data_IF_346884763000
#
_entry.id   IF_346884763000
#
_cell.length_a   1.000
_cell.length_b   1.000
_cell.length_c   1.000
_cell.angle_alpha   90.00
_cell.angle_beta   90.00
_cell.angle_gamma   90.00
#
_symmetry.space_group_name_H-M   'P 1'
#
loop_
_entity.id
_entity.type
_entity.pdbx_description
1 polymer ?
#
# COMPACT_ATOMS: atom_id res chain seq x y z
N UNK A 1 -24.52 -23.80 19.16
CA UNK A 1 -23.88 -23.26 18.68
C UNK A 1 -23.88 -21.64 19.59
N UNK A 2 -23.27 -21.09 19.54
CA UNK A 2 -22.79 -19.72 20.45
C UNK A 2 -23.42 -19.08 19.71
N UNK A 3 -24.69 -18.19 20.18
CA UNK A 3 -25.48 -17.09 19.90
C UNK A 3 -24.42 -15.47 19.68
N UNK A 4 -23.20 -15.21 19.57
CA UNK A 4 -22.27 -14.34 20.29
C UNK A 4 -21.17 -14.57 19.45
N UNK A 5 -20.98 -15.88 18.16
CA UNK A 5 -20.25 -16.10 17.62
C UNK A 5 -20.58 -15.12 15.92
N UNK A 6 -19.90 -14.24 15.99
CA UNK A 6 -20.18 -13.60 14.23
C UNK A 6 -19.60 -14.15 13.65
N UNK A 7 -20.33 -14.70 12.28
CA UNK A 7 -20.37 -15.33 10.89
C UNK A 7 -18.99 -14.59 9.97
N UNK A 8 -18.36 -15.45 9.86
CA UNK A 8 -16.76 -14.54 9.16
C UNK A 8 -17.44 -14.18 8.39
N UNK A 9 -18.35 -14.59 7.38
CA UNK A 9 -18.63 -14.08 5.88
C UNK A 9 -19.60 -12.73 6.32
N UNK A 10 -20.43 -12.34 7.86
CA UNK A 10 -20.10 -11.06 7.58
C UNK A 10 -19.14 -10.48 7.93
N UNK A 11 -18.59 -10.91 8.78
CA UNK A 11 -16.71 -9.77 9.10
C UNK A 11 -16.52 -8.91 7.75
N UNK A 12 -16.43 -10.24 6.35
CA UNK A 12 -15.93 -10.05 5.67
C UNK A 12 -16.16 -9.14 4.77
N UNK A 13 -17.89 -9.16 4.25
CA UNK A 13 -18.81 -8.04 3.90
C UNK A 13 -18.55 -6.91 5.03
N UNK A 14 -18.56 -6.70 6.28
CA UNK A 14 -18.52 -5.44 6.89
C UNK A 14 -17.14 -4.56 6.46
N UNK A 15 -15.89 -5.32 6.54
CA UNK A 15 -14.91 -5.22 6.16
C UNK A 15 -14.27 -4.20 4.56
N UNK A 16 -15.08 -4.97 3.40
CA UNK A 16 -15.25 -4.39 2.27
C UNK A 16 -15.99 -3.63 2.20
N UNK A 17 -16.93 -3.11 2.95
CA UNK A 17 -17.69 -1.82 2.65
C UNK A 17 -16.73 -0.76 3.79
N UNK A 18 -16.09 -1.22 5.23
CA UNK A 18 -15.41 -0.22 5.28
C UNK A 18 -14.11 0.29 4.51
N UNK A 19 -13.65 -1.06 3.98
CA UNK A 19 -12.71 -0.33 3.27
C UNK A 19 -13.11 0.29 2.21
N UNK A 20 -13.75 -0.06 1.43
CA UNK A 20 -14.12 0.46 0.17
C UNK A 20 -14.78 2.25 0.28
N UNK A 21 -15.22 2.35 1.65
CA UNK A 21 -15.52 3.53 1.59
C UNK A 21 -14.30 4.42 2.39
N UNK A 22 -13.59 4.05 3.25
CA UNK A 22 -12.02 4.52 3.58
C UNK A 22 -11.28 4.70 1.93
N UNK A 23 -11.28 4.07 1.34
CA UNK A 23 -10.48 4.83 0.23
C UNK A 23 -10.96 5.66 -0.78
N UNK A 24 -12.50 5.05 -1.07
CA UNK A 24 -12.88 6.57 -2.22
C UNK A 24 -12.69 7.80 -1.39
N UNK A 25 -12.90 7.52 -0.32
CA UNK A 25 -12.25 9.13 0.89
C UNK A 25 -10.72 9.72 0.77
N UNK A 26 -9.98 8.29 0.73
CA UNK A 26 -8.36 9.18 1.22
C UNK A 26 -7.88 8.95 -0.54
N UNK A 27 -8.57 8.58 -1.19
CA UNK A 27 -7.82 8.47 -2.58
C UNK A 27 -8.52 9.66 -3.51
N UNK A 28 -9.53 10.15 -3.08
CA UNK A 28 -9.78 11.42 -3.60
C UNK A 28 -9.49 13.17 -3.19
N UNK A 29 -8.67 12.95 -2.12
CA UNK A 29 -7.41 14.03 -1.76
C UNK A 29 -6.12 13.67 -2.43
N UNK A 30 -6.28 12.53 -2.94
CA UNK A 30 -4.48 12.23 -3.66
C UNK A 30 -4.90 12.94 -5.23
N UNK A 31 -5.75 12.69 -5.86
CA UNK A 31 -6.35 13.07 -6.87
C UNK A 31 -5.60 14.69 -7.73
N UNK A 32 -6.24 15.42 -6.44
CA UNK A 32 -5.65 16.88 -6.31
C UNK A 32 -4.32 17.37 -6.09
N UNK A 33 -2.87 16.27 -6.04
CA UNK A 33 -2.05 16.23 -6.21
C UNK A 33 -0.83 15.77 -7.05
N UNK A 34 -1.68 15.40 -8.07
CA UNK A 34 -1.65 14.90 -9.35
C UNK A 34 -0.52 13.70 -9.33
N UNK A 35 -0.35 12.98 -8.28
CA UNK A 35 0.15 11.91 -8.21
C UNK A 35 -1.10 10.88 -8.39
N UNK A 36 -0.69 9.64 -8.99
CA UNK A 36 -1.54 8.73 -9.01
C UNK A 36 -1.30 7.48 -7.74
N UNK A 37 -2.50 6.43 -7.91
CA UNK A 37 -2.28 6.24 -6.41
C UNK A 37 -1.01 4.88 -6.42
N UNK A 38 -0.78 4.39 -7.30
CA UNK A 38 0.46 3.80 -8.00
C UNK A 38 1.67 4.40 -7.41
N UNK A 39 2.07 5.44 -8.06
CA UNK A 39 3.28 6.35 -7.76
C UNK A 39 3.39 6.71 -6.40
N UNK A 40 2.15 7.59 -5.80
CA UNK A 40 2.18 7.65 -3.90
C UNK A 40 2.44 6.74 -3.68
N UNK A 41 2.04 5.05 -3.86
CA UNK A 41 2.26 3.99 -2.94
C UNK A 41 4.06 3.46 -2.86
N UNK A 42 4.27 3.57 -4.42
CA UNK A 42 5.70 3.43 -4.10
C UNK A 42 6.90 4.47 -3.61
N UNK A 43 6.44 5.48 -4.04
CA UNK A 43 6.87 6.73 -2.94
C UNK A 43 7.12 6.78 -1.55
N UNK A 44 5.71 6.74 -1.19
CA UNK A 44 5.38 6.37 0.38
C UNK A 44 6.07 5.21 0.44
N UNK A 45 6.33 3.79 0.09
CA UNK A 45 6.97 2.60 1.25
C UNK A 45 8.57 3.11 0.63
N UNK A 46 9.29 4.13 -0.15
CA UNK A 46 10.31 4.34 -0.38
C UNK A 46 10.87 5.25 0.85
N UNK A 47 10.06 6.46 1.38
CA UNK A 47 9.57 7.00 2.19
C UNK A 47 9.80 6.65 3.83
N UNK A 48 9.06 5.46 3.32
CA UNK A 48 9.15 4.96 5.04
C UNK A 48 10.21 3.71 5.23
N UNK A 49 11.07 2.73 4.33
CA UNK A 49 11.65 2.10 4.39
C UNK A 49 13.21 2.28 3.86
N UNK A 50 13.51 3.40 2.92
CA UNK A 50 14.64 3.57 2.19
C UNK A 50 14.14 3.04 1.12
N UNK A 51 16.04 2.93 0.83
CA UNK A 51 16.13 2.20 -0.52
C UNK A 51 15.47 0.30 -0.78
N UNK A 52 14.93 0.21 -1.91
CA UNK A 52 14.61 -1.11 -1.16
C UNK A 52 15.01 -1.60 -2.93
N UNK A 53 14.68 -3.28 -3.10
CA UNK A 53 15.23 -3.19 -4.11
C UNK A 53 13.64 -3.72 -5.04
N UNK A 54 14.15 -3.37 -6.48
CA UNK A 54 13.03 -3.51 -7.51
C UNK A 54 11.88 -4.63 -7.12
N UNK A 55 12.19 -5.70 -7.21
CA UNK A 55 11.67 -6.98 -7.17
C UNK A 55 10.86 -7.25 -5.30
N UNK A 56 11.38 -5.91 -4.30
CA UNK A 56 10.57 -6.70 -3.44
C UNK A 56 9.25 -4.97 -3.21
N UNK A 57 9.24 -3.97 -3.98
CA UNK A 57 8.48 -3.15 -4.10
C UNK A 57 6.84 -3.75 -4.72
N UNK A 58 6.94 -4.53 -5.37
CA UNK A 58 5.84 -4.71 -5.97
C UNK A 58 5.02 -5.58 -5.38
N UNK A 59 5.26 -6.41 -4.35
CA UNK A 59 4.83 -7.08 -3.78
C UNK A 59 4.21 -6.26 -2.51
N UNK A 60 4.67 -5.32 -2.05
CA UNK A 60 4.63 -4.37 -0.42
C UNK A 60 3.30 -3.45 -1.75
N UNK A 61 3.41 -3.19 -2.73
CA UNK A 61 2.88 -2.20 -3.07
C UNK A 61 1.24 -2.73 -3.84
N UNK A 62 1.49 -4.14 -3.91
CA UNK A 62 0.26 -4.64 -4.39
C UNK A 62 0.01 -4.47 -5.89
N UNK A 63 1.23 -4.56 -6.72
CA UNK A 63 1.28 -4.09 -7.97
C UNK A 63 2.29 -5.67 -8.62
N UNK A 64 2.11 -6.20 -9.99
CA UNK A 64 2.70 -7.16 -10.83
C UNK A 64 3.57 -6.73 -10.92
N UNK A 65 5.01 -7.56 -11.28
CA UNK A 65 6.14 -7.12 -11.98
C UNK A 65 6.33 -6.54 -12.93
N UNK A 66 5.55 -6.77 -14.33
CA UNK A 66 5.12 -5.70 -15.24
C UNK A 66 4.93 -4.12 -14.78
N UNK A 67 3.47 -4.02 -13.81
CA UNK A 67 3.06 -2.49 -13.53
C UNK A 67 4.67 -2.11 -12.95
N UNK A 68 4.70 -2.74 -11.95
CA UNK A 68 5.94 -1.91 -11.12
C UNK A 68 7.00 -1.71 -11.96
N UNK A 69 7.73 -1.88 -12.85
CA UNK A 69 8.96 -1.52 -14.25
C UNK A 69 8.69 -0.20 -14.49
N UNK A 70 6.91 -0.65 -14.91
CA UNK A 70 6.54 0.49 -16.07
C UNK A 70 6.42 2.22 -15.03
N UNK A 71 5.99 1.76 -13.81
CA UNK A 71 5.68 2.93 -12.96
C UNK A 71 7.12 3.33 -12.15
N UNK A 72 7.79 2.53 -11.53
CA UNK A 72 9.58 3.19 -11.53
C UNK A 72 10.00 3.90 -12.94
N UNK A 73 10.30 3.33 -13.63
CA UNK A 73 10.89 4.01 -15.03
C UNK A 73 9.89 5.67 -15.62
N UNK A 74 8.28 5.58 -15.28
CA UNK A 74 7.85 6.83 -14.98
C UNK A 74 8.68 7.61 -13.63
N UNK A 75 8.74 7.47 -12.98
CA UNK A 75 9.57 8.04 -11.81
C UNK A 75 10.97 8.68 -11.96
N UNK A 76 11.57 7.90 -12.74
CA UNK A 76 12.80 7.77 -12.93
C UNK A 76 12.97 9.20 -13.77
N UNK A 77 11.76 8.89 -14.95
CA UNK A 77 11.80 10.42 -16.29
C UNK A 77 11.36 11.63 -15.43
N UNK A 78 10.80 11.36 -14.17
CA UNK A 78 10.35 12.43 -13.23
C UNK A 78 11.33 13.12 -12.40
N UNK A 79 12.89 12.18 -12.58
CA UNK A 79 14.07 12.34 -11.50
C UNK A 79 13.06 12.44 -9.63
N UNK A 80 12.30 11.44 -9.68
CA UNK A 80 11.65 11.55 -8.45
C UNK A 80 12.38 10.05 -7.61
N UNK A 81 12.76 9.20 -8.56
CA UNK A 81 13.53 8.20 -7.75
C UNK A 81 15.28 8.58 -8.35
N UNK A 82 16.14 7.23 -8.12
CA UNK A 82 16.96 6.98 -8.32
C UNK A 82 17.15 5.46 -8.23
N UNK A 83 17.96 4.65 -9.53
CA UNK A 83 18.12 3.58 -9.40
C UNK A 83 19.28 3.44 -9.62
N UNK A 84 20.00 2.21 -8.61
CA UNK A 84 21.48 1.85 -8.13
C UNK A 84 21.90 0.26 -8.95
N UNK A 85 22.91 -0.42 -8.92
CA UNK A 85 22.67 -1.64 -8.63
C UNK A 85 23.53 -1.77 -7.90
N UNK A 86 23.24 -2.99 -7.41
CA UNK A 86 24.08 -3.60 -6.06
C UNK A 86 25.32 -4.02 -6.11
N UNK A 87 26.37 -3.44 -4.96
CA UNK A 87 27.77 -3.68 -5.05
C UNK A 87 28.02 -5.38 -5.67
N UNK A 88 26.90 -6.06 -4.75
CA UNK A 88 27.45 -7.05 -4.50
C UNK A 88 26.58 -8.02 -5.09
N UNK A 89 25.49 -7.96 -6.07
CA UNK A 89 25.24 -8.60 -6.88
C UNK A 89 24.71 -7.46 -8.19
N UNK A 90 24.84 -7.38 -9.25
CA UNK A 90 24.53 -6.22 -9.98
C UNK A 90 23.10 -6.81 -10.88
N UNK A 91 22.46 -8.00 -10.62
CA UNK A 91 21.25 -8.42 -10.88
C UNK A 91 20.14 -8.06 -9.90
N UNK A 92 20.33 -7.51 -8.90
CA UNK A 92 19.81 -6.40 -8.08
C UNK A 92 19.66 -5.00 -8.01
N UNK A 93 18.62 -4.51 -8.77
CA UNK A 93 18.83 -3.05 -8.63
C UNK A 93 18.02 -2.31 -7.42
N UNK A 94 18.36 -1.59 -6.60
CA UNK A 94 17.91 -0.51 -6.01
C UNK A 94 17.46 0.61 -6.10
N UNK A 95 16.09 1.34 -5.91
CA UNK A 95 15.38 2.31 -5.90
C UNK A 95 15.39 2.77 -4.37
N UNK A 96 15.60 4.59 -4.55
CA UNK A 96 15.81 5.37 -4.00
C UNK A 96 15.06 6.51 -4.46
N UNK A 97 14.50 7.53 -3.03
CA UNK A 97 14.36 9.05 -3.72
C UNK A 97 15.20 9.72 -3.60
N UNK A 98 14.96 10.62 -4.86
CA UNK A 98 15.85 11.57 -4.91
C UNK A 98 15.34 13.01 -3.53
N UNK A 99 16.26 13.93 -3.19
CA UNK A 99 15.95 14.73 -2.64
C UNK A 99 14.63 15.63 -3.44
N UNK A 100 14.19 15.87 -4.72
CA UNK A 100 13.05 16.20 -5.32
C UNK A 100 12.10 15.27 -4.97
N UNK A 101 12.15 14.05 -4.75
CA UNK A 101 11.49 12.80 -4.68
C UNK A 101 10.61 12.93 -3.50
N UNK A 102 11.78 13.26 -2.46
CA UNK A 102 11.47 13.45 -1.00
C UNK A 102 10.80 14.47 -0.68
N UNK A 103 11.06 15.76 -1.01
CA UNK A 103 10.30 17.08 -1.36
C UNK A 103 8.71 16.51 -1.84
N UNK A 104 9.03 16.27 -2.67
CA UNK A 104 7.14 15.95 -3.14
C UNK A 104 6.64 15.42 -2.16
N UNK A 105 7.14 14.21 -2.13
CA UNK A 105 6.28 13.28 -0.95
C UNK A 105 5.96 13.12 0.31
N UNK A 106 6.81 13.86 0.83
CA UNK A 106 7.26 13.70 2.09
C UNK A 106 5.42 15.05 2.93
N UNK A 107 5.48 16.00 2.36
CA UNK A 107 4.28 16.60 2.65
C UNK A 107 2.34 16.28 2.11
N UNK A 108 2.78 15.29 0.92
CA UNK A 108 1.75 14.52 0.45
C UNK A 108 1.38 13.79 1.73
N UNK A 109 2.26 12.85 1.69
CA UNK A 109 2.06 11.98 2.75
C UNK A 109 1.82 11.90 4.75
N UNK A 110 2.09 13.34 4.73
CA UNK A 110 1.84 14.01 5.95
C UNK A 110 0.32 14.50 6.02
N UNK A 111 -0.55 14.74 4.87
CA UNK A 111 -1.37 15.01 4.62
C UNK A 111 -2.68 13.85 4.56
N UNK A 112 -2.09 12.89 3.87
CA UNK A 112 -2.60 11.83 3.79
C UNK A 112 -2.63 10.46 5.04
N UNK A 113 -2.16 10.82 6.08
CA UNK A 113 -1.40 9.90 6.85
C UNK A 113 -2.66 10.93 8.28
N UNK A 114 -2.55 12.21 7.87
CA UNK A 114 -3.67 12.83 8.69
C UNK A 114 -5.09 12.74 8.58
N UNK A 115 -5.63 12.58 7.11
CA UNK A 115 -6.88 12.10 7.05
C UNK A 115 -6.83 10.63 7.36
N UNK A 116 -5.90 9.48 7.30
CA UNK A 116 -6.52 8.11 7.68
C UNK A 116 -6.81 8.43 8.85
N UNK A 117 -5.89 8.99 9.80
CA UNK A 117 -6.20 9.61 11.48
C UNK A 117 -7.92 9.61 11.64
N UNK A 118 -8.21 10.71 10.77
CA UNK A 118 -9.27 11.18 10.84
C UNK A 118 -10.63 9.95 10.70
N UNK A 119 -9.94 9.15 9.78
CA UNK A 119 -10.88 8.07 9.19
C UNK A 119 -11.12 7.35 10.54
N UNK A 120 -9.94 6.78 11.12
CA UNK A 120 -9.88 5.95 12.56
C UNK A 120 -10.29 6.79 13.85
N UNK A 121 -10.61 7.94 13.75
CA UNK A 121 -10.96 9.05 14.83
C UNK A 121 -11.68 8.36 16.53
N UNK A 122 -12.97 7.73 15.04
CA UNK A 122 -13.89 6.70 17.05
C UNK A 122 -13.70 5.61 17.43
N UNK A 123 -12.70 5.18 16.62
CA UNK A 123 -11.77 3.50 17.08
C UNK A 123 -11.15 4.20 18.40
N UNK A 124 -11.18 3.43 19.37
CA UNK A 124 -10.49 3.75 20.55
C UNK A 124 -9.26 2.71 20.22
N UNK A 125 -7.90 3.15 21.42
CA UNK A 125 -6.69 2.67 21.27
C UNK A 125 -6.79 0.75 21.29
N UNK A 126 -7.72 0.36 21.76
CA UNK A 126 -8.32 -1.06 22.11
C UNK A 126 -8.57 -1.86 20.78
N UNK A 127 -9.62 -1.12 20.33
CA UNK A 127 -10.34 -1.52 19.35
C UNK A 127 -9.13 -1.51 18.02
N UNK A 128 -8.20 -0.50 17.95
CA UNK A 128 -7.18 -0.66 17.00
C UNK A 128 -6.08 -1.75 17.25
N UNK A 129 -5.98 -1.94 18.24
CA UNK A 129 -4.96 -3.23 18.57
C UNK A 129 -5.79 -4.33 18.00
N UNK A 130 -7.03 -4.67 18.54
CA UNK A 130 -7.58 -5.77 18.13
C UNK A 130 -7.97 -5.72 16.90
N UNK A 131 -8.41 -4.89 15.81
CA UNK A 131 -8.66 -5.23 14.40
C UNK A 131 -6.78 -5.35 14.13
N UNK A 132 -5.80 -4.98 14.26
CA UNK A 132 -4.69 -5.10 13.86
C UNK A 132 -4.56 -6.28 14.01
N UNK A 133 -4.37 -7.19 14.77
CA UNK A 133 -4.34 -8.53 15.33
C UNK A 133 -4.95 -9.06 14.57
N UNK A 134 -6.09 -9.07 14.12
CA UNK A 134 -7.15 -9.87 13.58
C UNK A 134 -6.46 -9.75 12.09
N UNK A 135 -6.60 -8.99 11.58
CA UNK A 135 -6.50 -8.46 10.19
C UNK A 135 -5.01 -8.76 9.67
N UNK A 136 -4.04 -9.21 10.53
CA UNK A 136 -2.34 -10.25 10.63
C UNK A 136 -2.86 -11.71 10.35
N UNK A 137 -3.57 -11.85 11.43
CA UNK A 137 -4.04 -13.54 11.21
C UNK A 137 -4.82 -13.86 10.17
N UNK A 138 -5.95 -13.20 9.75
CA UNK A 138 -6.62 -13.45 8.79
C UNK A 138 -5.30 -13.18 7.16
N UNK A 139 -4.75 -12.23 7.26
CA UNK A 139 -3.35 -12.28 6.04
C UNK A 139 -3.02 -13.18 5.98
N UNK A 140 -2.40 -13.76 7.01
CA UNK A 140 -1.21 -14.58 7.14
C UNK A 140 -2.20 -16.11 6.51
N UNK A 141 -3.34 -15.96 7.51
CA UNK A 141 -4.24 -17.61 6.86
C UNK A 141 -4.25 -17.43 5.36
N UNK A 142 -4.72 -16.63 4.55
CA UNK A 142 -4.96 -16.30 2.90
C UNK A 142 -3.93 -16.70 2.32
N UNK A 143 -2.53 -16.10 2.96
CA UNK A 143 -1.51 -16.12 2.35
C UNK A 143 -0.86 -17.71 2.32
N UNK A 144 -1.18 -18.54 3.53
CA UNK A 144 -1.26 -20.30 3.66
C UNK A 144 -1.58 -21.05 2.66
N UNK A 145 -3.24 -20.18 2.48
CA UNK A 145 -4.09 -21.10 1.24
C UNK A 145 -3.81 -20.98 -0.01
N UNK A 146 -2.57 -20.19 -0.52
CA UNK A 146 -1.82 -19.86 -1.55
C UNK A 146 -2.67 -19.14 -2.45
N UNK A 147 -2.27 -18.91 -3.60
CA UNK A 147 -2.97 -17.90 -4.51
C UNK A 147 -3.73 -18.30 -5.68
N UNK A 148 -5.09 -19.11 -5.30
CA UNK A 148 -5.60 -19.48 -6.28
C UNK A 148 -6.28 -18.52 -7.13
N UNK A 149 -6.11 -17.05 -7.04
CA UNK A 149 -6.84 -16.22 -7.57
C UNK A 149 -5.51 -15.16 -8.31
N UNK A 150 -5.52 -14.96 -9.44
CA UNK A 150 -4.98 -14.20 -10.49
C UNK A 150 -5.34 -12.61 -9.60
N UNK A 151 -4.43 -11.98 -9.60
CA UNK A 151 -4.26 -10.35 -8.90
C UNK A 151 -5.02 -9.32 -9.92
N UNK A 152 -4.87 -10.22 -11.21
CA UNK A 152 -6.06 -9.05 -11.79
C UNK A 152 -7.38 -8.77 -11.55
N UNK A 153 -7.96 -9.68 -10.50
CA UNK A 153 -9.74 -9.56 -10.24
C UNK A 153 -9.42 -8.43 -9.22
N UNK A 154 -8.91 -7.71 -8.90
CA UNK A 154 -8.41 -6.50 -8.31
C UNK A 154 -8.51 -5.12 -8.39
N UNK A 155 -7.97 -4.86 -9.56
CA UNK A 155 -7.59 -3.99 -10.30
C UNK A 155 -8.59 -3.65 -11.46
N UNK A 156 -9.84 -4.03 -11.65
CA UNK A 156 -11.17 -3.81 -12.69
C UNK A 156 -12.33 -3.72 -11.54
N UNK A 157 -12.56 -2.55 -11.10
CA UNK A 157 -13.57 -1.73 -10.61
C UNK A 157 -13.43 -0.36 -10.07
#
# INVERSE_FOLDING_TARGET
MDKNSRDPVHCWLVWGKAFRAAAKYLYAGLEETGIDDTDFRILEALLNRGPLPVNTIGPKVYLTPGSISVAIDRLLDRGLVSRVESPEDRRVRFVSLTAKGKELIAPIFRKHAAEIRKVFADASPKELRALETALKKIGKRAESLGTGVNPKCLSQR
#
